data_IF_443282048208
#
_entry.id   IF_443282048208
#
_cell.length_a   1.000
_cell.length_b   1.000
_cell.length_c   1.000
_cell.angle_alpha   90.00
_cell.angle_beta   90.00
_cell.angle_gamma   90.00
#
_symmetry.space_group_name_H-M   'P 1'
#
loop_
_entity.id
_entity.type
_entity.pdbx_description
1 polymer ?
#
# COMPACT_ATOMS: atom_id res chain seq x y z
N UNK A 1 2.97 -62.81 24.47
CA UNK A 1 4.10 -61.68 23.25
C UNK A 1 3.59 -61.04 22.99
N UNK A 2 4.01 -59.56 23.74
CA UNK A 2 2.58 -58.33 23.14
C UNK A 2 3.38 -57.71 22.23
N UNK A 3 3.28 -57.55 21.00
CA UNK A 3 3.75 -56.58 20.33
C UNK A 3 3.56 -55.36 19.97
N UNK A 4 3.82 -54.34 21.46
CA UNK A 4 3.10 -52.71 20.91
C UNK A 4 3.91 -52.53 19.66
N UNK A 5 2.96 -51.89 18.57
CA UNK A 5 3.46 -50.93 17.43
C UNK A 5 3.40 -49.70 17.93
N UNK A 6 4.88 -49.08 18.09
CA UNK A 6 4.96 -47.84 18.02
C UNK A 6 4.88 -47.15 16.68
N UNK A 7 3.63 -46.33 16.99
CA UNK A 7 3.30 -45.46 15.92
C UNK A 7 4.30 -44.29 15.69
N UNK A 8 5.13 -44.29 14.54
CA UNK A 8 5.78 -42.82 14.63
C UNK A 8 4.96 -41.67 14.23
N UNK A 9 5.46 -40.68 14.97
CA UNK A 9 4.28 -39.18 15.36
C UNK A 9 4.67 -38.68 13.59
N UNK A 10 3.49 -38.93 12.62
CA UNK A 10 3.71 -38.05 11.27
C UNK A 10 3.69 -36.68 11.74
N UNK A 11 5.48 -36.13 11.45
CA UNK A 11 5.78 -35.09 11.78
C UNK A 11 5.65 -33.88 10.20
N UNK A 12 4.76 -33.77 10.48
CA UNK A 12 3.94 -32.63 9.22
C UNK A 12 3.72 -31.52 10.25
N UNK A 13 5.25 -30.68 10.02
CA UNK A 13 5.42 -29.33 10.53
C UNK A 13 4.28 -28.89 9.86
N UNK A 14 3.54 -27.55 10.82
CA UNK A 14 2.67 -26.92 10.40
C UNK A 14 3.28 -25.67 9.45
N UNK A 15 2.81 -25.59 8.44
CA UNK A 15 3.56 -24.69 7.02
C UNK A 15 4.29 -23.26 7.79
N UNK A 16 5.20 -23.37 7.33
CA UNK A 16 5.83 -21.83 7.88
C UNK A 16 5.24 -20.69 7.75
N UNK A 17 4.84 -19.63 8.56
CA UNK A 17 3.96 -18.71 8.31
C UNK A 17 4.63 -17.85 7.11
N UNK A 18 4.56 -17.46 5.82
CA UNK A 18 5.15 -16.28 5.42
C UNK A 18 5.78 -15.20 6.20
N UNK A 19 6.73 -14.58 6.38
CA UNK A 19 6.52 -13.25 7.13
C UNK A 19 7.09 -12.36 5.91
N UNK A 20 5.68 -11.08 6.03
CA UNK A 20 6.04 -10.30 5.17
C UNK A 20 7.27 -9.50 5.34
N UNK A 21 7.67 -9.11 3.83
CA UNK A 21 9.38 -8.04 4.09
C UNK A 21 8.76 -6.66 3.56
N UNK A 22 9.46 -5.60 4.63
CA UNK A 22 9.12 -4.53 4.49
C UNK A 22 10.57 -3.74 3.97
N UNK A 23 10.58 -2.67 3.14
CA UNK A 23 11.52 -2.23 2.33
C UNK A 23 11.56 -0.50 3.12
N UNK A 24 12.72 -0.02 2.85
CA UNK A 24 13.46 1.21 3.04
C UNK A 24 12.58 2.28 1.85
N UNK A 25 12.14 3.42 2.48
CA UNK A 25 11.95 4.37 1.54
C UNK A 25 12.77 5.23 0.79
N UNK A 26 13.28 4.96 -0.48
CA UNK A 26 14.00 5.65 -1.40
C UNK A 26 14.62 6.57 -1.40
N UNK A 27 15.73 6.70 -1.30
CA UNK A 27 16.47 8.14 -0.50
C UNK A 27 16.77 8.76 -1.99
N UNK A 28 16.91 10.54 -1.80
CA UNK A 28 17.64 11.08 -2.82
C UNK A 28 15.96 12.11 -2.86
N UNK A 29 16.44 13.53 -3.84
CA UNK A 29 15.66 14.26 -4.62
C UNK A 29 14.18 13.24 -5.39
N UNK A 30 14.68 13.07 -5.62
CA UNK A 30 14.25 12.39 -7.11
C UNK A 30 13.52 13.13 -8.87
N UNK A 31 12.89 13.34 -9.71
CA UNK A 31 12.89 13.91 -10.68
C UNK A 31 11.32 14.50 -10.39
N UNK A 32 11.47 15.73 -10.69
CA UNK A 32 10.46 17.00 -10.58
C UNK A 32 9.67 16.56 -11.71
N UNK A 33 8.05 15.83 -11.26
CA UNK A 33 6.94 15.73 -12.64
C UNK A 33 6.60 17.15 -13.29
N UNK A 34 6.23 17.01 -14.56
CA UNK A 34 6.14 17.55 -15.54
C UNK A 34 4.51 18.51 -15.54
N UNK A 35 3.88 17.17 -14.62
CA UNK A 35 2.22 16.98 -14.53
C UNK A 35 1.78 16.44 -13.24
N UNK A 36 1.19 17.32 -12.74
CA UNK A 36 0.62 17.18 -11.41
C UNK A 36 -0.22 15.93 -11.16
N UNK A 37 0.34 15.02 -10.18
CA UNK A 37 -0.18 13.77 -9.72
C UNK A 37 -1.85 13.78 -9.70
N UNK A 38 -2.69 12.91 -9.94
CA UNK A 38 -3.97 12.49 -10.36
C UNK A 38 -4.74 11.99 -9.73
N UNK A 39 -5.64 11.54 -8.73
CA UNK A 39 -6.75 10.83 -8.18
C UNK A 39 -6.87 9.40 -9.20
N UNK A 40 -7.07 8.39 -8.85
CA UNK A 40 -8.09 7.63 -9.35
C UNK A 40 -9.14 7.88 -9.64
N UNK A 41 -9.42 8.14 -11.00
CA UNK A 41 -11.24 7.71 -11.47
C UNK A 41 -11.34 7.20 -12.09
N UNK A 42 -12.98 6.83 -11.71
CA UNK A 42 -13.91 5.69 -12.10
C UNK A 42 -14.78 6.47 -13.21
N UNK A 43 -14.36 7.43 -13.76
CA UNK A 43 -15.57 8.38 -14.76
C UNK A 43 -15.27 7.33 -16.57
N UNK A 44 -15.95 8.18 -17.14
CA UNK A 44 -16.22 7.61 -18.54
C UNK A 44 -14.77 8.05 -18.99
N UNK A 45 -14.06 7.58 -19.60
CA UNK A 45 -12.91 7.66 -20.53
C UNK A 45 -13.03 8.50 -20.77
N UNK A 46 -14.22 9.47 -21.66
CA UNK A 46 -13.87 10.96 -21.96
C UNK A 46 -13.93 12.16 -21.21
N UNK A 47 -13.86 11.21 -20.13
CA UNK A 47 -14.31 12.75 -18.44
C UNK A 47 -12.78 13.17 -18.78
N UNK A 48 -12.87 14.87 -18.21
CA UNK A 48 -11.50 15.29 -18.52
C UNK A 48 -10.63 15.21 -17.59
N UNK A 49 -10.98 14.37 -16.34
CA UNK A 49 -10.34 14.31 -15.01
C UNK A 49 -9.64 13.02 -15.60
N UNK A 50 -10.23 11.36 -16.42
CA UNK A 50 -9.61 10.63 -16.83
C UNK A 50 -8.81 11.28 -17.74
N UNK A 51 -9.09 11.94 -18.89
CA UNK A 51 -7.79 12.29 -19.57
C UNK A 51 -6.67 13.04 -18.91
N UNK A 52 -6.89 14.14 -17.87
CA UNK A 52 -5.68 14.54 -17.40
C UNK A 52 -4.89 13.03 -16.41
N UNK A 53 -6.18 12.11 -15.87
CA UNK A 53 -4.79 11.71 -15.39
C UNK A 53 -4.07 10.32 -16.48
N UNK A 54 -4.40 10.07 -17.51
CA UNK A 54 -3.70 9.36 -18.80
C UNK A 54 -2.78 10.13 -19.10
N UNK A 55 -2.37 11.44 -19.72
CA UNK A 55 -1.84 12.57 -19.50
C UNK A 55 -0.72 12.32 -18.55
N UNK A 56 -1.21 12.45 -17.26
CA UNK A 56 0.31 12.58 -16.07
C UNK A 56 0.69 11.16 -16.01
N UNK A 57 0.07 10.01 -16.34
CA UNK A 57 -0.20 8.79 -16.38
C UNK A 57 1.58 8.35 -17.52
N UNK A 58 1.07 8.70 -18.88
CA UNK A 58 1.93 8.57 -19.92
C UNK A 58 3.31 9.58 -19.65
N UNK A 59 3.05 10.93 -19.12
CA UNK A 59 4.08 11.45 -18.87
C UNK A 59 5.61 11.35 -18.17
N UNK A 60 4.87 10.76 -17.24
CA UNK A 60 5.55 10.36 -15.71
C UNK A 60 6.43 8.39 -16.33
N UNK A 61 5.94 8.24 -17.16
CA UNK A 61 6.21 7.01 -17.74
C UNK A 61 7.02 7.31 -18.57
N UNK A 62 7.48 8.23 -19.41
CA UNK A 62 8.33 8.81 -20.25
C UNK A 62 9.49 9.82 -19.45
N UNK A 63 9.18 10.07 -18.39
CA UNK A 63 9.98 10.87 -17.89
C UNK A 63 10.99 9.39 -16.93
N UNK A 64 10.21 8.56 -16.31
CA UNK A 64 10.97 7.44 -15.46
C UNK A 64 11.95 6.16 -16.81
N UNK A 65 11.72 6.56 -18.77
CA UNK A 65 11.91 5.42 -19.08
C UNK A 65 13.77 5.50 -18.91
N UNK A 66 14.41 6.53 -18.93
CA UNK A 66 15.63 6.42 -18.51
C UNK A 66 16.13 5.40 -16.94
N UNK A 67 15.28 5.51 -16.46
CA UNK A 67 15.21 4.80 -14.91
C UNK A 67 15.29 3.41 -14.82
N UNK A 68 16.55 2.40 -15.52
CA UNK A 68 16.33 1.37 -15.56
C UNK A 68 16.79 0.30 -14.60
N UNK A 69 16.05 0.15 -13.57
CA UNK A 69 16.55 -0.63 -12.31
C UNK A 69 15.98 -2.65 -12.51
N UNK A 70 17.23 -2.93 -12.13
CA UNK A 70 17.51 -4.42 -12.35
C UNK A 70 16.88 -5.00 -11.19
N UNK A 71 15.91 -6.21 -10.85
CA UNK A 71 15.66 -6.72 -10.28
C UNK A 71 14.49 -5.71 -9.11
N UNK A 72 14.83 -6.80 -7.96
CA UNK A 72 13.60 -6.17 -7.24
C UNK A 72 13.62 -4.52 -7.00
N UNK A 73 12.23 -3.61 -7.14
CA UNK A 73 12.57 -1.96 -6.81
C UNK A 73 11.49 -1.08 -6.26
N UNK A 74 11.70 0.01 -5.97
CA UNK A 74 10.68 1.09 -4.91
C UNK A 74 10.22 1.90 -6.22
N UNK A 75 9.06 2.47 -5.66
CA UNK A 75 8.50 3.36 -6.42
C UNK A 75 7.89 4.12 -5.25
N UNK A 76 8.79 5.52 -5.32
CA UNK A 76 8.22 6.57 -4.34
C UNK A 76 7.89 7.56 -5.16
N UNK A 77 6.54 8.80 -4.58
CA UNK A 77 5.84 9.76 -5.09
C UNK A 77 5.30 10.31 -3.95
N UNK A 78 6.15 11.57 -4.37
CA UNK A 78 6.18 12.66 -3.29
C UNK A 78 4.83 13.74 -3.97
N UNK A 79 4.01 14.21 -3.30
CA UNK A 79 2.86 14.44 -3.38
C UNK A 79 3.39 16.16 -3.26
N UNK A 80 3.45 17.09 -3.78
CA UNK A 80 2.99 18.51 -3.47
C UNK A 80 1.78 19.28 -3.42
N UNK A 81 1.60 19.91 -2.20
CA UNK A 81 0.07 20.30 -2.58
C UNK A 81 0.10 21.95 -1.82
N UNK A 82 -0.48 22.72 -2.71
CA UNK A 82 -0.32 24.08 -2.54
C UNK A 82 -0.35 24.68 -0.66
N UNK A 83 0.24 25.64 0.05
CA UNK A 83 0.39 26.13 1.34
C UNK A 83 -1.27 26.15 1.83
N UNK A 84 -2.60 26.53 1.35
CA UNK A 84 -3.40 26.43 1.37
C UNK A 84 -4.14 25.43 2.00
N UNK A 85 -3.78 24.17 1.45
CA UNK A 85 -4.54 22.83 1.59
C UNK A 85 -4.29 22.21 2.60
N UNK A 86 -5.41 21.98 3.27
CA UNK A 86 -4.73 20.66 4.28
C UNK A 86 -4.32 19.58 3.76
N UNK A 87 -3.84 18.89 4.97
CA UNK A 87 -2.32 17.87 4.36
C UNK A 87 -3.38 16.65 5.09
N UNK A 88 -4.35 17.03 6.41
CA UNK A 88 -4.97 16.00 6.38
C UNK A 88 -6.08 15.39 6.84
N UNK A 89 -6.71 16.57 6.00
CA UNK A 89 -8.55 16.16 5.33
C UNK A 89 -8.42 15.70 3.94
N UNK A 90 -7.70 15.67 3.47
CA UNK A 90 -8.24 15.62 1.49
C UNK A 90 -6.67 14.98 1.21
N UNK A 91 -6.90 14.13 -0.11
CA UNK A 91 -5.95 14.06 -0.90
C UNK A 91 -5.40 12.11 -0.71
N UNK A 92 -6.07 11.14 -0.38
CA UNK A 92 -5.68 10.10 -0.06
C UNK A 92 -4.51 9.28 -0.74
N UNK A 93 -3.93 9.01 -0.29
CA UNK A 93 -2.38 8.76 -0.66
C UNK A 93 -2.28 7.48 -1.71
N UNK A 94 -3.12 6.57 -1.37
CA UNK A 94 -3.42 5.30 -1.79
C UNK A 94 -4.36 5.76 -3.17
N UNK A 95 -5.35 6.63 -3.60
CA UNK A 95 -5.30 6.95 -4.59
C UNK A 95 -4.48 7.76 -5.88
N UNK A 96 -3.90 8.82 -4.55
CA UNK A 96 -2.45 8.67 -6.25
C UNK A 96 -1.33 7.70 -6.70
N UNK A 97 -1.12 7.11 -5.59
CA UNK A 97 -0.55 6.02 -6.07
C UNK A 97 -0.53 5.07 -6.81
N UNK A 98 -2.02 4.49 -6.36
CA UNK A 98 -2.28 3.39 -7.10
C UNK A 98 -2.44 3.51 -8.71
N UNK A 99 -2.80 4.57 -9.52
CA UNK A 99 -2.83 4.20 -11.07
C UNK A 99 -1.95 4.95 -11.53
N UNK A 100 -0.73 5.02 -10.83
CA UNK A 100 1.17 5.26 -11.21
C UNK A 100 1.45 4.07 -10.68
N UNK A 101 1.39 3.20 -9.79
CA UNK A 101 1.85 1.62 -9.34
C UNK A 101 0.92 1.02 -10.49
N UNK A 102 0.24 1.00 -10.90
CA UNK A 102 -0.51 0.19 -11.84
C UNK A 102 -0.05 0.03 -13.66
N UNK A 103 0.09 1.57 -13.71
CA UNK A 103 1.20 1.94 -15.07
C UNK A 103 2.17 1.44 -14.78
N UNK A 104 2.85 1.40 -14.05
CA UNK A 104 4.38 1.15 -13.80
C UNK A 104 5.05 -0.55 -13.01
N UNK A 105 3.76 -1.18 -13.05
CA UNK A 105 4.10 -2.47 -12.23
C UNK A 105 4.54 -3.59 -13.20
N UNK A 106 5.57 -4.29 -12.82
CA UNK A 106 6.23 -5.43 -13.33
C UNK A 106 6.11 -6.22 -12.37
N UNK A 107 6.65 -7.70 -12.55
CA UNK A 107 6.71 -8.46 -10.92
C UNK A 107 8.03 -8.26 -10.26
N UNK A 108 8.89 -7.10 -10.78
CA UNK A 108 9.88 -6.82 -9.65
C UNK A 108 9.40 -5.66 -9.17
N UNK A 109 8.64 -4.88 -8.73
CA UNK A 109 7.70 -3.98 -8.01
C UNK A 109 7.13 -4.37 -6.47
N UNK A 110 8.36 -4.47 -5.33
CA UNK A 110 8.20 -4.88 -4.14
C UNK A 110 7.73 -3.92 -3.49
N UNK A 111 8.00 -2.40 -3.39
CA UNK A 111 7.06 -1.15 -2.40
C UNK A 111 7.02 0.04 -3.29
N UNK A 112 6.09 0.67 -2.78
CA UNK A 112 5.13 1.75 -3.31
C UNK A 112 5.38 2.66 -2.05
N UNK A 113 6.11 3.80 -1.90
CA UNK A 113 5.80 4.90 -1.33
C UNK A 113 5.41 5.98 -2.20
N UNK A 114 4.37 6.57 -0.64
CA UNK A 114 3.92 7.70 -1.08
C UNK A 114 3.79 8.77 0.16
N UNK A 115 3.84 9.90 -0.30
CA UNK A 115 4.10 11.23 1.02
C UNK A 115 3.03 12.22 0.31
N UNK A 116 2.83 13.30 1.23
CA UNK A 116 2.08 14.48 0.64
C UNK A 116 2.59 15.84 1.73
N UNK A 117 3.06 16.60 1.24
CA UNK A 117 3.46 17.93 1.91
C UNK A 117 3.45 19.31 0.96
N UNK A 118 3.37 20.29 1.70
CA UNK A 118 3.51 21.81 0.86
C UNK A 118 4.59 21.68 0.26
N UNK A 119 4.41 22.43 -1.08
CA UNK A 119 5.29 22.10 -2.17
C UNK A 119 4.67 22.57 -3.58
N UNK A 120 5.56 23.03 -4.07
CA UNK A 120 4.88 24.05 -5.60
C UNK A 120 4.93 22.34 -6.37
N UNK A 121 5.80 21.90 -5.80
CA UNK A 121 6.07 20.20 -7.20
C UNK A 121 5.77 19.42 -6.58
N UNK A 122 5.52 18.03 -7.35
CA UNK A 122 5.58 16.68 -6.49
C UNK A 122 6.66 15.82 -7.45
N UNK A 123 7.27 14.86 -6.89
CA UNK A 123 8.38 14.10 -7.46
C UNK A 123 8.16 12.77 -7.40
N UNK A 124 9.25 12.17 -8.08
CA UNK A 124 9.10 10.63 -8.29
C UNK A 124 10.45 10.20 -8.46
N UNK A 125 10.44 8.90 -7.22
CA UNK A 125 11.77 8.09 -8.01
C UNK A 125 11.53 6.58 -8.08
N UNK A 126 12.58 6.04 -9.30
CA UNK A 126 12.38 4.90 -8.94
C UNK A 126 13.78 4.14 -8.56
N UNK A 127 13.87 3.04 -7.86
CA UNK A 127 15.37 2.52 -7.17
C UNK A 127 15.23 1.48 -6.88
N UNK A 128 16.55 0.54 -6.51
CA UNK A 128 16.71 -0.82 -6.64
C UNK A 128 15.54 -0.79 -4.91
N UNK A 129 14.99 -2.13 -4.28
CA UNK A 129 14.48 -2.57 -3.32
C UNK A 129 15.52 -2.12 -2.09
N UNK A 130 15.23 -2.12 -1.08
CA UNK A 130 16.81 -1.90 0.27
C UNK A 130 15.56 -2.80 1.14
N UNK A 131 15.93 -3.86 1.64
CA UNK A 131 15.05 -4.55 2.93
C UNK A 131 14.95 -3.33 4.24
N UNK A 132 14.06 -3.58 4.74
CA UNK A 132 14.30 -2.96 6.47
C UNK A 132 13.39 -4.22 7.06
N UNK A 133 14.15 -3.60 8.49
CA UNK A 133 13.60 -4.43 9.64
C UNK A 133 11.96 -3.97 9.86
N UNK A 134 11.04 -4.83 10.10
CA UNK A 134 9.48 -4.29 10.56
C UNK A 134 9.49 -3.48 11.78
N UNK A 135 8.74 -2.70 11.70
CA UNK A 135 8.44 -1.42 12.14
C UNK A 135 7.97 -2.02 13.84
N UNK A 136 8.39 -1.45 14.50
CA UNK A 136 8.49 -1.74 15.90
C UNK A 136 7.35 -2.21 16.70
N UNK A 137 5.87 -0.90 15.99
CA UNK A 137 4.39 -2.01 16.11
C UNK A 137 3.75 -2.36 15.37
N UNK A 138 3.70 -3.41 15.18
CA UNK A 138 2.98 -3.98 13.93
C UNK A 138 1.51 -5.12 13.90
N UNK A 139 0.59 -4.92 13.82
CA UNK A 139 -0.29 -6.05 13.88
C UNK A 139 -0.50 -6.42 12.77
N UNK A 140 -0.64 -8.38 12.76
CA UNK A 140 -0.45 -9.24 11.53
C UNK A 140 -2.07 -9.91 12.01
N UNK A 141 -2.61 -9.58 10.64
CA UNK A 141 -3.65 -11.17 9.97
C UNK A 141 -3.54 -11.87 9.12
N UNK A 142 -4.00 -12.76 8.96
CA UNK A 142 -4.45 -13.52 7.64
C UNK A 142 -5.30 -13.58 7.75
N UNK A 143 -5.72 -13.53 6.04
CA UNK A 143 -7.08 -13.23 5.45
C UNK A 143 -7.38 -14.29 4.75
N UNK A 144 -8.91 -14.59 4.69
CA UNK A 144 -9.06 -16.07 3.44
C UNK A 144 -10.15 -15.22 3.09
N UNK A 145 -10.86 -14.32 3.30
CA UNK A 145 -11.87 -13.62 1.91
C UNK A 145 -11.09 -12.99 1.35
N UNK A 146 -12.02 -12.60 0.15
CA UNK A 146 -11.83 -11.76 -0.96
C UNK A 146 -11.76 -10.32 -0.79
N UNK A 147 -10.77 -9.73 -1.13
CA UNK A 147 -10.20 -8.06 -0.84
C UNK A 147 -11.59 -7.60 -1.42
N UNK A 148 -12.47 -7.76 -2.45
CA UNK A 148 -13.84 -7.52 -2.62
C UNK A 148 -15.35 -7.64 -2.07
N UNK A 149 -14.76 -8.31 -0.58
CA UNK A 149 -15.80 -8.67 0.24
C UNK A 149 -16.11 -7.57 1.47
N UNK A 150 -16.89 -7.44 2.18
CA UNK A 150 -16.74 -6.66 3.74
C UNK A 150 -15.99 -7.83 4.85
N UNK A 151 -16.12 -9.27 4.06
CA UNK A 151 -15.66 -10.10 5.21
C UNK A 151 -14.35 -9.71 5.42
N UNK A 152 -13.20 -9.24 4.35
CA UNK A 152 -11.93 -9.49 4.21
C UNK A 152 -11.79 -8.32 5.23
N UNK A 153 -12.73 -7.37 4.81
CA UNK A 153 -12.20 -5.73 5.81
C UNK A 153 -12.80 -6.40 7.36
N UNK A 154 -13.21 -6.94 7.65
CA UNK A 154 -14.21 -7.36 8.60
C UNK A 154 -12.90 -8.12 9.75
N UNK A 155 -12.65 -8.91 8.09
CA UNK A 155 -10.68 -10.13 9.14
C UNK A 155 -9.64 -9.01 9.48
N UNK A 156 -9.50 -8.02 8.88
CA UNK A 156 -8.28 -6.85 8.58
C UNK A 156 -8.89 -6.04 10.30
N UNK A 157 -10.18 -5.59 10.28
CA UNK A 157 -10.63 -4.98 11.28
C UNK A 157 -10.31 -5.93 12.24
N UNK A 158 -10.70 -7.17 12.73
CA UNK A 158 -10.51 -8.02 13.65
C UNK A 158 -9.45 -7.78 14.50
N UNK A 159 -8.06 -7.30 13.59
CA UNK A 159 -6.61 -7.61 14.47
C UNK A 159 -6.29 -6.04 14.90
N UNK A 160 -7.33 -5.25 14.39
CA UNK A 160 -6.79 -3.61 15.17
C UNK A 160 -7.92 -3.44 15.93
N UNK A 161 -8.84 -3.58 16.14
CA UNK A 161 -10.59 -2.97 17.11
C UNK A 161 -9.93 -2.50 18.39
N UNK A 162 -9.24 -3.84 19.06
CA UNK A 162 -8.86 -3.56 20.44
C UNK A 162 -7.69 -2.50 20.70
N UNK A 163 -7.10 -2.35 19.33
CA UNK A 163 -5.49 -1.08 19.50
C UNK A 163 -6.29 0.12 20.19
N UNK A 164 -5.46 1.07 20.32
CA UNK A 164 -5.76 2.31 21.17
C UNK A 164 -5.95 3.28 19.93
N UNK A 165 -6.91 3.86 19.56
CA UNK A 165 -7.12 4.68 18.43
C UNK A 165 -5.94 5.87 18.31
N UNK A 166 -5.01 6.25 17.17
CA UNK A 166 -3.99 6.92 17.11
C UNK A 166 -4.59 8.32 17.20
N UNK A 167 -3.76 9.42 17.65
CA UNK A 167 -4.27 10.69 18.18
C UNK A 167 -4.56 11.07 17.16
N UNK A 168 -5.28 12.35 17.21
CA UNK A 168 -5.14 13.94 15.95
C UNK A 168 -4.13 13.74 15.15
N UNK A 169 -3.99 14.10 14.43
CA UNK A 169 -3.07 14.59 13.98
C UNK A 169 -2.35 13.50 12.30
N UNK A 170 -1.33 14.02 11.62
CA UNK A 170 -0.67 13.37 10.61
C UNK A 170 -0.49 11.85 11.12
N UNK A 171 -0.49 11.20 10.05
CA UNK A 171 -0.21 9.67 10.26
C UNK A 171 0.65 9.17 9.45
N UNK A 172 1.91 8.17 9.92
CA UNK A 172 2.44 7.50 8.89
C UNK A 172 2.04 5.86 8.93
N UNK A 173 1.88 5.61 7.69
CA UNK A 173 1.26 4.46 7.75
C UNK A 173 1.70 3.33 6.72
N UNK A 174 2.24 2.28 7.37
CA UNK A 174 3.06 1.11 6.60
C UNK A 174 1.80 -0.36 5.98
N UNK A 175 2.11 -0.59 5.34
CA UNK A 175 1.13 -2.00 4.79
C UNK A 175 1.95 -3.07 4.27
N UNK A 176 2.40 -4.35 4.60
CA UNK A 176 3.41 -5.16 4.40
C UNK A 176 2.21 -6.70 3.88
N UNK A 177 2.65 -7.16 2.70
CA UNK A 177 1.36 -7.84 1.78
C UNK A 177 2.08 -9.48 1.90
N UNK A 178 1.93 -10.28 2.64
CA UNK A 178 2.17 -11.33 1.80
C UNK A 178 1.60 -12.49 1.06
N UNK A 179 1.65 -12.31 -0.11
CA UNK A 179 0.68 -12.81 -1.41
C UNK A 179 1.73 -13.59 -1.78
N UNK A 180 0.60 -14.80 -3.10
CA UNK A 180 0.83 -16.25 -3.62
C UNK A 180 1.01 -15.26 -5.31
N UNK A 181 1.70 -15.74 -6.38
CA UNK A 181 2.47 -15.41 -7.00
C UNK A 181 1.54 -14.55 -8.16
N UNK A 182 -0.39 -14.82 -8.49
CA UNK A 182 -1.12 -14.79 -9.05
C UNK A 182 -1.86 -13.34 -8.57
N UNK A 183 -1.14 -13.27 -7.34
CA UNK A 183 -2.63 -12.23 -6.94
C UNK A 183 -2.05 -10.58 -6.97
N UNK A 184 -2.65 -9.62 -7.43
CA UNK A 184 -2.88 -8.44 -7.86
C UNK A 184 -2.57 -7.78 -6.43
N UNK A 185 -1.67 -7.59 -5.70
CA UNK A 185 -1.83 -6.86 -4.41
C UNK A 185 -1.72 -5.46 -4.55
N UNK A 186 -1.68 -5.09 -5.29
CA UNK A 186 -2.32 -3.34 -5.09
C UNK A 186 -3.79 -2.99 -4.75
N UNK A 187 -4.59 -4.15 -5.43
CA UNK A 187 -6.14 -4.08 -5.04
C UNK A 187 -6.45 -4.35 -3.66
N UNK A 188 -5.50 -4.40 -3.11
CA UNK A 188 -5.36 -4.91 -1.22
C UNK A 188 -5.08 -3.23 -0.94
N UNK A 189 -4.81 -2.39 -1.32
CA UNK A 189 -4.50 -1.18 -0.23
C UNK A 189 -5.64 -0.89 0.04
N UNK A 190 -6.74 -0.58 -0.74
CA UNK A 190 -7.82 0.65 -0.49
C UNK A 190 -8.41 -0.42 0.59
N UNK A 191 -9.33 -1.69 0.66
CA UNK A 191 -9.76 -2.48 1.16
C UNK A 191 -8.91 -2.91 2.49
N UNK A 192 -7.46 -2.65 2.96
CA UNK A 192 -6.93 -2.93 4.08
C UNK A 192 -6.99 -1.54 4.78
N UNK A 193 -6.56 -0.23 3.80
CA UNK A 193 -6.91 1.09 4.58
C UNK A 193 -8.13 1.40 4.82
N UNK A 194 -9.74 0.76 4.27
CA UNK A 194 -10.49 1.08 4.60
C UNK A 194 -11.09 0.29 5.90
N UNK A 195 -10.32 -0.84 6.55
CA UNK A 195 -10.55 -1.60 7.29
C UNK A 195 -9.88 -1.09 8.73
N UNK A 196 -9.24 0.07 8.59
CA UNK A 196 -8.38 0.93 10.03
C UNK A 196 -9.11 1.77 10.20
N UNK A 197 -10.45 1.81 10.11
CA UNK A 197 -11.54 2.95 10.90
C UNK A 197 -11.27 2.98 12.43
N UNK A 198 -11.04 1.61 13.66
CA UNK A 198 -10.61 1.96 14.37
C UNK A 198 -9.03 2.54 15.24
N UNK A 199 -8.44 2.33 14.00
CA UNK A 199 -7.29 3.23 14.17
C UNK A 199 -7.03 4.67 13.96
N UNK A 200 -7.77 5.12 12.79
CA UNK A 200 -7.51 6.01 12.03
C UNK A 200 -8.62 6.97 12.29
N UNK A 201 -9.92 6.83 13.11
CA UNK A 201 -11.00 7.60 13.60
C UNK A 201 -11.48 7.58 11.94
N UNK A 202 -13.20 7.67 12.45
CA UNK A 202 -13.85 7.78 11.29
C UNK A 202 -14.47 8.98 10.93
N UNK A 203 -14.56 8.75 9.45
CA UNK A 203 -15.51 10.46 8.69
C UNK A 203 -16.93 10.58 9.08
N UNK A 204 -17.40 9.70 9.18
CA UNK A 204 -18.85 9.03 9.55
C UNK A 204 -19.14 8.54 10.56
N UNK A 205 -19.55 8.83 11.64
CA UNK A 205 -19.63 8.07 12.82
C UNK A 205 -19.95 6.91 12.59
N UNK A 206 -21.32 6.77 11.70
CA UNK A 206 -22.51 5.65 11.83
C UNK A 206 -22.33 4.96 10.56
N UNK A 207 -20.84 5.47 9.88
CA UNK A 207 -20.69 4.16 9.00
C UNK A 207 -19.21 3.83 9.07
N UNK A 208 -19.53 2.44 8.96
CA UNK A 208 -18.29 1.40 8.57
C UNK A 208 -17.08 2.05 7.57
N UNK A 209 -16.14 1.23 7.89
CA UNK A 209 -15.24 1.64 6.06
C UNK A 209 -15.15 3.05 5.65
N UNK A 210 -15.00 4.04 6.69
CA UNK A 210 -15.14 5.29 6.00
C UNK A 210 -13.87 6.12 6.96
N UNK A 211 -12.56 5.77 7.09
CA UNK A 211 -11.77 5.93 8.25
C UNK A 211 -11.27 7.15 7.84
N UNK A 212 -10.32 8.19 8.59
CA UNK A 212 -10.19 9.32 7.93
C UNK A 212 -8.63 9.37 7.50
N UNK A 213 -8.71 8.39 6.36
CA UNK A 213 -7.32 8.11 5.28
C UNK A 213 -6.83 9.37 5.32
N UNK A 214 -7.44 10.40 4.98
CA UNK A 214 -6.64 12.07 4.28
C UNK A 214 -5.71 12.12 5.07
N UNK A 215 -5.92 11.90 6.85
CA UNK A 215 -4.50 11.78 7.82
C UNK A 215 -3.18 11.49 7.50
N UNK A 216 -3.39 10.14 6.04
CA UNK A 216 -2.02 9.39 6.05
C UNK A 216 -1.42 10.67 5.13
N UNK A 217 -0.42 11.08 5.79
CA UNK A 217 1.06 11.82 5.28
C UNK A 217 1.96 11.26 4.77
N UNK A 218 2.15 9.55 5.18
CA UNK A 218 3.21 9.22 4.32
C UNK A 218 3.04 7.39 4.84
N UNK A 219 2.60 7.19 3.23
CA UNK A 219 1.86 5.79 3.35
C UNK A 219 3.01 4.80 2.48
N UNK A 220 3.78 3.68 3.29
CA UNK A 220 4.64 3.15 2.48
C UNK A 220 3.58 1.28 2.19
N UNK A 221 3.98 1.12 1.29
CA UNK A 221 3.01 -0.56 0.50
C UNK A 221 4.33 -1.40 0.19
N UNK A 222 4.22 -2.87 0.48
CA UNK A 222 5.66 -3.57 0.44
C UNK A 222 4.49 -5.20 0.25
N UNK A 223 5.49 -5.47 -0.46
CA UNK A 223 4.94 -6.94 -1.07
C UNK A 223 5.79 -8.06 -0.88
N UNK A 224 5.69 -9.13 -0.16
CA UNK A 224 6.23 -10.43 -0.60
C UNK A 224 5.70 -11.19 -1.27
N UNK A 225 5.90 -11.88 -2.46
CA UNK A 225 5.31 -13.20 -3.23
C UNK A 225 5.91 -14.20 -2.81
N UNK A 226 4.89 -15.00 -2.08
CA UNK A 226 5.28 -16.36 -1.76
C UNK A 226 4.63 -17.57 -2.77
N UNK A 227 5.80 -18.48 -3.08
CA UNK A 227 4.72 -19.48 -4.32
C UNK A 227 3.71 -20.45 -3.76
N UNK A 228 4.06 -20.70 -2.26
CA UNK A 228 3.61 -21.36 -1.46
C UNK A 228 2.47 -21.33 -0.50
N UNK A 229 1.29 -19.78 -1.12
CA UNK A 229 0.17 -19.08 -0.74
C UNK A 229 -0.36 -19.64 -2.16
#
# INVERSE_FOLDING_TARGET
ADRRVVGRPDGRGAPAVTVARWYLRPEGEGLTLRKAPRLASWNKATDPDQVRLREYLEDTAELLAPAVVLGPWALRLDIGLPAGRDLIDMADLDNYAFPLATRLRNEDLVTVWCSKRHADTSRVIVAPAAESAAPSATYTVRTTASAATTAFKEQVRSAVVDAAAIPTGAVHLQLAFAVGPQRNWLTLWKPTIDALDPLLGRTHADRDWHPQDGRITDLGLHVTVDPSL
#
